data_IF_510846799788
#
_entry.id   IF_510846799788
#
_cell.length_a   1.000
_cell.length_b   1.000
_cell.length_c   1.000
_cell.angle_alpha   90.00
_cell.angle_beta   90.00
_cell.angle_gamma   90.00
#
_symmetry.space_group_name_H-M   'P 1'
#
loop_
_entity.id
_entity.type
_entity.pdbx_description
1 polymer ?
#
# COMPACT_ATOMS: atom_id res chain seq x y z
N UNK A 1 -14.47 -3.26 -24.57
CA UNK A 1 -14.95 -1.73 -24.54
C UNK A 1 -13.82 -1.35 -23.31
N UNK A 2 -13.35 -0.21 -23.44
CA UNK A 2 -12.44 0.16 -21.85
C UNK A 2 -13.72 0.08 -20.65
N UNK A 3 -13.60 -0.35 -19.24
CA UNK A 3 -14.45 0.05 -18.24
C UNK A 3 -14.61 1.33 -17.89
N UNK A 4 -15.78 1.41 -17.67
CA UNK A 4 -15.92 2.95 -17.02
C UNK A 4 -15.74 2.74 -15.68
N UNK A 5 -15.16 4.33 -15.04
CA UNK A 5 -14.88 3.63 -13.62
C UNK A 5 -16.16 3.83 -12.49
N UNK A 6 -17.28 3.65 -12.88
CA UNK A 6 -18.42 2.38 -11.67
C UNK A 6 -17.53 1.21 -11.87
N UNK A 7 -17.75 1.10 -13.22
CA UNK A 7 -17.75 -0.81 -13.63
C UNK A 7 -16.40 -1.23 -12.65
N UNK A 8 -15.16 -0.09 -12.93
CA UNK A 8 -13.87 -0.60 -12.24
C UNK A 8 -14.11 -0.91 -10.80
N UNK A 9 -14.23 0.90 -10.16
CA UNK A 9 -14.36 0.72 -8.89
C UNK A 9 -15.74 0.15 -7.78
N UNK A 10 -16.32 0.16 -8.15
CA UNK A 10 -17.97 -0.05 -7.30
C UNK A 10 -17.76 -1.99 -7.81
N UNK A 11 -17.73 -2.57 -9.33
CA UNK A 11 -17.71 -3.98 -9.06
C UNK A 11 -16.54 -4.44 -8.47
N UNK A 12 -15.48 -3.82 -8.44
CA UNK A 12 -13.85 -5.18 -8.29
C UNK A 12 -14.04 -4.35 -7.49
N UNK A 13 -13.12 -4.96 -6.14
CA UNK A 13 -12.10 -4.17 -5.47
C UNK A 13 -10.57 -4.86 -5.87
N UNK A 14 -9.89 -3.73 -5.82
CA UNK A 14 -8.34 -3.60 -6.15
C UNK A 14 -7.59 -4.70 -5.41
N UNK A 15 -6.65 -5.65 -5.99
CA UNK A 15 -5.65 -6.26 -5.06
C UNK A 15 -5.53 -6.12 -3.92
N UNK A 16 -5.23 -7.04 -2.67
CA UNK A 16 -5.04 -6.60 -1.63
C UNK A 16 -3.37 -6.61 -1.39
N UNK A 17 -3.20 -5.34 -0.90
CA UNK A 17 -1.60 -5.00 -0.97
C UNK A 17 -1.11 -4.56 -0.59
N UNK A 18 0.05 -4.39 0.51
CA UNK A 18 0.65 -3.60 1.72
C UNK A 18 1.66 -2.57 0.61
N UNK A 19 1.58 -1.35 1.58
CA UNK A 19 2.82 -0.42 0.97
C UNK A 19 3.75 -0.08 1.87
N UNK A 20 5.28 -0.44 1.75
CA UNK A 20 6.02 -0.30 3.13
C UNK A 20 6.45 1.35 2.86
N UNK A 21 6.54 1.78 1.55
CA UNK A 21 6.89 2.92 1.28
C UNK A 21 5.99 4.19 1.83
N UNK A 22 4.88 3.89 2.54
CA UNK A 22 3.88 4.03 3.17
C UNK A 22 3.46 3.70 4.33
N UNK A 23 4.21 3.17 4.69
CA UNK A 23 4.62 2.47 6.41
C UNK A 23 4.75 4.28 7.31
N UNK A 24 3.72 4.58 8.27
CA UNK A 24 3.87 5.61 9.23
C UNK A 24 5.40 5.62 10.07
N UNK A 25 5.81 4.45 10.30
CA UNK A 25 7.26 4.38 11.29
C UNK A 25 8.50 4.78 9.79
N UNK A 26 8.23 4.17 8.92
CA UNK A 26 9.67 4.54 8.19
C UNK A 26 9.19 6.36 7.81
N UNK A 27 8.01 6.70 7.68
CA UNK A 27 7.70 7.95 7.17
C UNK A 27 8.30 9.23 8.51
N UNK A 28 7.61 8.56 9.68
CA UNK A 28 7.81 9.38 10.95
C UNK A 28 9.35 9.76 11.00
N UNK A 29 10.39 8.88 10.85
CA UNK A 29 11.99 8.14 10.74
C UNK A 29 12.02 9.46 9.37
N UNK A 30 11.87 9.48 8.19
CA UNK A 30 12.32 10.29 7.09
C UNK A 30 12.03 11.70 7.60
N UNK A 31 11.05 12.05 8.29
CA UNK A 31 10.25 13.44 8.71
C UNK A 31 11.05 13.79 9.84
N UNK A 32 11.44 13.12 10.66
CA UNK A 32 12.97 13.26 11.61
C UNK A 32 14.08 13.86 11.03
N UNK A 33 14.09 13.14 10.17
CA UNK A 33 15.85 13.42 9.29
C UNK A 33 15.26 14.46 8.49
N UNK A 34 14.20 15.04 8.31
CA UNK A 34 14.14 16.86 7.77
C UNK A 34 13.56 17.12 8.72
N UNK A 35 13.93 17.17 9.62
CA UNK A 35 13.11 18.32 10.81
C UNK A 35 12.40 18.28 11.41
N UNK A 36 11.13 17.73 11.14
CA UNK A 36 9.53 17.63 11.79
C UNK A 36 9.68 16.73 12.78
N UNK A 37 9.07 16.98 14.14
CA UNK A 37 8.88 16.26 15.11
C UNK A 37 7.35 15.31 15.27
N UNK A 38 7.51 14.47 14.21
CA UNK A 38 6.56 13.32 13.78
C UNK A 38 5.68 12.61 15.57
N UNK A 39 4.89 12.32 15.25
CA UNK A 39 4.48 11.91 16.34
C UNK A 39 5.34 10.26 15.94
N UNK A 40 4.88 9.66 17.39
CA UNK A 40 5.27 7.71 17.66
C UNK A 40 3.54 7.26 16.83
N UNK A 41 3.63 6.27 16.03
CA UNK A 41 2.67 6.44 15.15
C UNK A 41 2.03 5.18 15.78
N UNK A 42 2.28 4.50 17.49
CA UNK A 42 1.92 3.24 18.03
C UNK A 42 0.64 4.20 19.27
N UNK A 43 0.55 5.32 19.17
CA UNK A 43 -0.80 5.91 20.05
C UNK A 43 -1.45 7.11 18.49
N UNK A 44 -1.12 6.91 16.95
CA UNK A 44 -1.72 7.98 16.26
C UNK A 44 -2.75 7.51 15.63
N UNK A 45 -3.37 8.93 15.48
CA UNK A 45 -4.88 8.30 14.11
C UNK A 45 -3.89 9.08 12.68
N UNK A 46 -4.23 7.68 12.27
CA UNK A 46 -4.27 7.26 11.11
C UNK A 46 -5.28 7.20 10.01
N UNK A 47 -5.15 8.03 8.79
CA UNK A 47 -5.73 7.72 7.40
C UNK A 47 -5.38 7.33 6.64
N UNK A 48 -6.20 6.33 5.96
CA UNK A 48 -6.03 5.80 4.34
C UNK A 48 -6.76 5.99 3.82
N UNK A 49 -6.35 7.15 3.06
CA UNK A 49 -7.77 6.96 1.72
C UNK A 49 -7.60 6.83 0.05
N UNK A 50 -8.95 5.63 -0.56
CA UNK A 50 -8.84 4.68 -1.26
C UNK A 50 -7.79 3.41 -0.60
N UNK A 51 -8.77 2.95 0.39
CA UNK A 51 -8.16 2.34 1.30
C UNK A 51 -8.71 0.86 0.79
N UNK A 52 -9.21 0.42 -0.40
CA UNK A 52 -9.73 -0.14 -0.88
C UNK A 52 -10.81 -1.76 0.09
N UNK A 53 -9.96 -2.85 -0.05
CA UNK A 53 -10.18 -3.85 0.65
C UNK A 53 -9.81 -3.69 1.94
N UNK A 54 -8.50 -2.78 2.59
CA UNK A 54 -8.50 -2.17 3.69
C UNK A 54 -7.09 -3.41 4.24
N UNK A 55 -6.58 -4.00 3.22
CA UNK A 55 -4.99 -4.57 3.85
C UNK A 55 -3.88 -4.20 4.31
N UNK A 56 -3.33 -2.72 3.97
CA UNK A 56 -2.57 -2.23 4.54
C UNK A 56 -3.12 -1.38 5.67
N UNK A 57 -4.28 -0.60 5.95
CA UNK A 57 -4.81 -0.24 7.72
C UNK A 57 -5.22 -1.36 8.07
N UNK A 58 -5.47 -2.55 8.02
CA UNK A 58 -5.54 -3.42 8.90
C UNK A 58 -4.29 -4.27 9.25
N UNK A 59 -3.25 -4.12 8.29
CA UNK A 59 -2.05 -4.66 8.81
C UNK A 59 -0.98 -3.67 9.79
N UNK A 60 -1.54 -1.87 9.17
CA UNK A 60 -1.31 -1.23 10.34
C UNK A 60 -2.19 -1.30 12.15
N UNK A 61 -3.04 -1.15 11.92
CA UNK A 61 -4.01 -1.55 12.77
C UNK A 61 -3.88 -2.64 13.90
N UNK A 62 -3.20 -3.76 13.11
CA UNK A 62 -2.80 -5.22 13.89
C UNK A 62 -1.44 -4.69 14.55
N UNK A 63 -0.63 -3.86 14.06
CA UNK A 63 0.99 -3.54 14.57
C UNK A 63 0.78 -2.37 15.54
N UNK A 64 -0.08 -1.74 15.76
CA UNK A 64 -0.36 -0.67 16.60
C UNK A 64 -1.59 -0.88 17.20
N UNK A 65 -1.96 -1.59 18.06
CA UNK A 65 -3.27 -1.61 18.85
C UNK A 65 -3.74 -0.53 19.45
N UNK A 66 -2.74 0.47 19.64
CA UNK A 66 -3.16 2.07 20.69
C UNK A 66 -3.30 3.08 19.54
N UNK A 67 -2.81 2.63 18.17
CA UNK A 67 -3.03 4.02 16.76
C UNK A 67 -4.81 3.03 16.81
N UNK A 68 -5.13 4.89 16.39
CA UNK A 68 -6.83 4.94 15.72
C UNK A 68 -6.90 4.69 14.07
N UNK A 69 -6.82 3.82 13.51
CA UNK A 69 -7.00 3.91 12.10
C UNK A 69 -8.17 4.29 11.91
N UNK A 70 -8.38 5.11 10.48
CA UNK A 70 -9.89 4.93 9.33
C UNK A 70 -9.48 4.65 8.27
N UNK A 71 -9.99 4.10 7.36
CA UNK A 71 -10.08 3.60 6.08
C UNK A 71 -11.07 4.61 5.29
N UNK A 72 -11.01 4.80 4.45
CA UNK A 72 -12.25 5.50 3.15
C UNK A 72 -12.06 4.75 1.67
N UNK A 73 -12.99 4.60 1.27
CA UNK A 73 -12.90 4.19 -0.09
C UNK A 73 -14.64 4.12 -0.44
N UNK A 74 -14.49 4.76 -1.76
CA UNK A 74 -16.00 4.82 -2.55
C UNK A 74 -16.39 3.34 -2.45
N UNK A 75 -15.89 2.68 -2.36
CA UNK A 75 -16.41 0.86 -3.36
C UNK A 75 -16.78 0.12 -1.99
N UNK A 76 -18.86 0.12 -1.87
CA UNK A 76 -19.16 -0.53 -0.81
C UNK A 76 -19.05 -1.94 -0.83
N UNK A 77 -18.08 -2.66 -1.63
CA UNK A 77 -18.08 -3.83 -1.78
C UNK A 77 -16.84 -3.95 -1.26
N UNK A 78 -15.53 -3.35 -1.28
CA UNK A 78 -14.31 -2.88 -0.50
C UNK A 78 -14.36 -3.15 0.75
N UNK A 79 -15.44 -1.78 1.02
CA UNK A 79 -15.22 -1.81 2.42
C UNK A 79 -16.34 -2.35 3.28
N UNK A 80 -17.19 -3.60 2.59
CA UNK A 80 -17.96 -4.43 3.79
C UNK A 80 -16.79 -5.75 3.72
N UNK A 81 -15.93 -5.70 2.53
CA UNK A 81 -14.72 -7.15 2.83
C UNK A 81 -14.18 -6.42 4.06
N UNK A 82 -13.24 -4.86 4.13
CA UNK A 82 -12.25 -4.87 4.87
C UNK A 82 -13.27 -4.53 6.39
N UNK A 83 -14.60 -4.30 6.65
CA UNK A 83 -15.29 -4.60 7.52
C UNK A 83 -15.16 -5.81 8.46
N UNK A 84 -15.32 -6.80 7.60
CA UNK A 84 -15.31 -8.29 7.51
C UNK A 84 -13.83 -9.08 8.39
N UNK A 85 -13.53 -8.28 7.40
CA UNK A 85 -12.12 -8.95 7.86
C UNK A 85 -11.38 -8.33 9.26
N UNK A 86 -11.70 -6.92 9.69
CA UNK A 86 -11.30 -6.25 10.76
C UNK A 86 -12.22 -6.96 11.75
N UNK A 87 -13.17 -7.97 11.68
CA UNK A 87 -14.01 -8.35 12.86
C UNK A 87 -13.36 -9.72 12.84
N UNK A 88 -12.97 -10.31 12.07
CA UNK A 88 -12.30 -11.41 11.96
C UNK A 88 -11.27 -11.66 12.77
N UNK A 89 -10.22 -10.92 12.44
CA UNK A 89 -8.67 -10.48 12.96
C UNK A 89 -9.01 -9.47 14.64
N UNK A 90 -10.07 -9.75 15.06
CA UNK A 90 -10.60 -8.99 16.69
C UNK A 90 -10.07 -7.47 16.74
N UNK A 91 -9.65 -7.26 15.11
CA UNK A 91 -9.24 -5.77 15.56
C UNK A 91 -10.07 -4.72 15.48
N UNK A 92 -10.54 -3.63 16.95
CA UNK A 92 -11.06 -2.46 17.51
C UNK A 92 -10.67 -1.35 17.05
N UNK A 93 -9.15 -1.16 16.76
CA UNK A 93 -9.15 0.33 16.76
C UNK A 93 -8.97 0.96 15.20
N UNK A 94 -9.29 0.03 14.52
CA UNK A 94 -10.43 0.19 12.94
C UNK A 94 -11.43 0.71 12.39
N UNK A 95 -11.81 1.96 11.96
CA UNK A 95 -12.88 2.18 11.55
C UNK A 95 -12.64 2.72 9.45
N UNK A 96 -14.27 2.07 8.94
CA UNK A 96 -14.09 2.41 7.37
C UNK A 96 -15.48 3.07 6.83
N UNK A 97 -14.83 4.47 6.04
CA UNK A 97 -16.02 5.04 5.91
C UNK A 97 -16.11 4.42 4.20
N UNK A 98 -17.53 4.33 3.70
CA UNK A 98 -18.09 3.92 2.70
C UNK A 98 -18.80 5.25 2.17
N UNK A 99 -17.78 6.23 1.32
CA UNK A 99 -17.93 7.90 0.93
C UNK A 99 -17.13 7.74 0.02
N UNK A 100 -17.08 9.48 -0.93
CA UNK A 100 -16.10 9.57 -2.42
C UNK A 100 -15.09 10.73 -0.69
N UNK A 101 -14.37 10.76 -1.24
CA UNK A 101 -13.40 11.84 -1.09
C UNK A 101 -13.93 12.93 -0.34
N UNK A 102 -14.92 13.74 -1.57
CA UNK A 102 -15.40 15.16 -1.61
C UNK A 102 -16.66 14.80 -0.44
N UNK A 103 -17.31 13.91 -0.09
CA UNK A 103 -17.61 13.83 0.93
C UNK A 103 -17.37 13.25 2.18
N UNK A 104 -16.37 13.13 2.42
CA UNK A 104 -15.42 12.84 3.33
C UNK A 104 -15.52 13.80 4.61
N UNK A 105 -15.82 14.17 5.58
CA UNK A 105 -16.39 15.25 6.54
C UNK A 105 -15.98 14.40 7.77
N UNK A 106 -14.44 13.84 8.47
CA UNK A 106 -13.92 13.31 9.49
C UNK A 106 -14.09 14.15 10.73
N UNK A 107 -14.45 14.14 12.04
CA UNK A 107 -14.00 15.37 13.04
C UNK A 107 -12.42 14.91 13.70
N UNK A 108 -11.73 16.17 13.65
CA UNK A 108 -10.48 16.20 14.19
C UNK A 108 -9.53 16.16 12.76
N UNK A 109 -8.02 16.04 13.68
CA UNK A 109 -6.98 16.11 13.05
C UNK A 109 -6.71 14.69 12.68
N UNK A 110 -5.69 14.17 11.77
CA UNK A 110 -4.83 13.10 11.74
C UNK A 110 -2.95 12.90 11.55
N UNK A 111 -2.57 12.43 12.26
CA UNK A 111 -1.39 12.28 12.61
C UNK A 111 -0.20 11.90 11.53
N UNK A 112 -1.21 10.61 10.44
CA UNK A 112 -0.81 10.48 9.11
C UNK A 112 -1.67 10.02 8.49
N UNK A 113 -1.53 10.35 7.51
CA UNK A 113 -2.73 10.52 6.11
C UNK A 113 -1.77 9.99 5.07
N UNK A 114 -2.32 8.82 4.76
CA UNK A 114 -1.92 8.12 3.50
C UNK A 114 -3.18 7.84 2.21
N UNK A 115 -2.61 8.71 1.09
CA UNK A 115 -2.95 8.38 -0.15
C UNK A 115 -2.19 7.78 -1.33
N UNK A 116 -2.11 6.57 -1.06
CA UNK A 116 -0.78 5.77 -1.68
C UNK A 116 -1.73 4.91 -3.01
N UNK A 117 -1.31 5.17 -4.12
CA UNK A 117 -2.38 4.24 -5.33
C UNK A 117 -3.44 5.31 -5.20
N UNK A 118 -3.50 6.37 -5.35
CA UNK A 118 -4.65 7.25 -5.11
C UNK A 118 -4.41 8.57 -6.24
N UNK A 119 -4.04 9.58 -6.27
CA UNK A 119 -3.78 10.69 -6.69
C UNK A 119 -3.88 10.73 -8.32
N UNK A 120 -3.30 9.50 -9.19
CA UNK A 120 -3.12 9.67 -10.52
C UNK A 120 -4.28 8.86 -10.97
N UNK A 121 -5.02 8.46 -10.07
CA UNK A 121 -6.30 7.54 -10.66
C UNK A 121 -7.85 7.99 -10.36
N UNK A 122 -7.65 9.70 -9.87
CA UNK A 122 -8.88 10.59 -9.81
C UNK A 122 -8.93 11.23 -10.49
N UNK A 123 -10.27 12.15 -10.95
CA UNK A 123 -10.04 13.36 -11.24
C UNK A 123 -9.80 14.39 -10.67
N UNK A 124 -9.15 15.69 -12.04
CA UNK A 124 -8.45 17.36 -11.06
C UNK A 124 -9.32 17.39 -9.98
N UNK A 125 -10.61 17.54 -9.64
CA UNK A 125 -11.22 17.72 -9.25
C UNK A 125 -11.05 17.54 -7.99
N UNK A 126 -10.67 16.22 -7.19
CA UNK A 126 -10.61 15.25 -6.68
C UNK A 126 -9.36 15.26 -5.96
N UNK A 127 -8.09 15.68 -6.77
CA UNK A 127 -6.68 15.57 -6.78
C UNK A 127 -6.54 17.22 -5.83
N UNK A 128 -7.35 18.03 -6.11
CA UNK A 128 -7.02 19.59 -5.56
C UNK A 128 -8.06 19.26 -4.40
N UNK A 129 -9.07 18.84 -4.26
CA UNK A 129 -9.64 18.35 -2.77
C UNK A 129 -8.76 17.83 -2.07
N UNK A 130 -7.72 16.33 -2.12
CA UNK A 130 -7.33 15.61 -1.49
C UNK A 130 -6.00 16.80 -0.73
N UNK A 131 -5.06 17.34 -1.45
CA UNK A 131 -4.40 18.01 -1.02
C UNK A 131 -4.85 19.03 -0.27
N UNK A 132 -6.11 19.98 -0.73
CA UNK A 132 -6.65 21.14 0.50
C UNK A 132 -7.20 19.98 1.73
N UNK A 133 -7.77 18.97 1.78
CA UNK A 133 -7.88 18.43 2.79
C UNK A 133 -7.00 17.59 3.54
N UNK A 134 -5.78 17.28 2.86
CA UNK A 134 -4.42 17.06 3.93
C UNK A 134 -3.76 18.32 4.72
N UNK A 135 -3.89 19.67 4.01
CA UNK A 135 -3.32 21.10 4.94
C UNK A 135 -4.30 20.94 5.38
N UNK A 136 -5.88 20.69 5.54
CA UNK A 136 -6.37 21.19 6.92
C UNK A 136 -7.07 20.10 7.99
N UNK A 137 -6.78 19.43 7.32
CA UNK A 137 -6.90 17.47 8.16
C UNK A 137 -5.63 17.11 9.31
N UNK A 138 -4.31 17.06 8.60
CA UNK A 138 -3.30 17.01 8.89
C UNK A 138 -2.74 18.23 10.35
N UNK A 139 -2.43 17.35 11.44
CA UNK A 139 -2.13 17.22 12.76
C UNK A 139 -0.86 18.78 12.55
N UNK A 140 -0.54 19.25 13.86
CA UNK A 140 0.44 20.15 13.68
C UNK A 140 2.16 19.52 13.79
N UNK A 141 2.24 18.66 13.58
CA UNK A 141 3.22 17.37 13.21
C UNK A 141 3.07 15.98 12.61
N UNK A 142 1.92 16.56 11.60
CA UNK A 142 1.29 15.50 10.60
C UNK A 142 2.01 15.28 9.69
N UNK A 143 2.06 13.96 9.44
CA UNK A 143 2.92 13.84 7.64
C UNK A 143 1.57 13.47 6.68
N UNK A 144 1.59 13.38 5.75
CA UNK A 144 1.13 13.38 4.42
C UNK A 144 1.82 12.31 3.81
N UNK A 145 1.42 10.96 2.75
CA UNK A 145 1.85 10.33 2.18
C UNK A 145 1.27 10.03 0.69
N UNK A 146 1.37 10.56 -0.37
CA UNK A 146 0.84 10.58 -1.34
C UNK A 146 2.01 10.26 -2.45
N UNK A 147 1.09 9.22 -3.22
CA UNK A 147 2.05 8.60 -4.15
C UNK A 147 1.07 9.18 -5.89
N UNK A 148 1.92 8.95 -6.49
CA UNK A 148 1.56 9.40 -8.10
C UNK A 148 2.95 9.00 -8.98
N UNK A 149 1.58 8.34 -10.22
CA UNK A 149 2.66 8.38 -11.71
C UNK A 149 3.48 9.65 -12.30
N UNK A 150 5.22 9.03 -11.91
CA UNK A 150 5.46 10.11 -12.69
C UNK A 150 5.99 10.20 -13.98
N UNK A 151 5.29 11.43 -15.33
CA UNK A 151 5.81 11.81 -16.52
C UNK A 151 6.09 11.56 -16.87
N UNK A 152 8.11 11.22 -16.87
CA UNK A 152 9.03 10.92 -17.15
C UNK A 152 8.92 9.29 -17.74
N UNK A 153 8.61 8.56 -17.08
CA UNK A 153 8.38 7.33 -16.94
C UNK A 153 7.49 6.73 -18.01
N UNK A 154 6.22 7.26 -18.05
CA UNK A 154 4.94 7.38 -18.17
C UNK A 154 5.00 7.48 -19.85
N UNK A 155 5.62 8.62 -20.36
CA UNK A 155 5.94 9.06 -21.43
C UNK A 155 6.18 7.71 -22.85
N UNK A 156 7.11 7.09 -22.43
CA UNK A 156 7.44 6.05 -22.74
C UNK A 156 6.08 4.64 -23.17
N UNK A 157 5.37 4.60 -21.95
CA UNK A 157 4.41 3.59 -21.49
C UNK A 157 3.41 4.33 -21.88
N UNK A 158 2.49 5.33 -22.05
CA UNK A 158 1.53 5.26 -22.93
C UNK A 158 1.26 5.64 -24.23
N UNK A 159 2.14 5.12 -25.12
CA UNK A 159 1.90 4.74 -26.62
C UNK A 159 1.46 3.29 -26.59
N UNK A 160 2.65 2.41 -25.75
CA UNK A 160 1.72 1.22 -25.10
C UNK A 160 0.69 1.18 -25.07
N UNK A 161 -0.21 1.45 -23.96
CA UNK A 161 -1.20 1.56 -23.49
C UNK A 161 -2.30 2.05 -24.65
N UNK A 162 -2.25 2.99 -25.11
CA UNK A 162 -2.99 3.84 -26.47
C UNK A 162 -2.87 2.44 -27.91
N UNK A 163 -2.08 1.56 -27.94
CA UNK A 163 -2.01 0.82 -28.89
C UNK A 163 -2.62 -0.59 -28.44
N UNK A 164 -2.63 -1.07 -27.11
CA UNK A 164 -3.51 -1.74 -26.42
C UNK A 164 -4.83 -1.24 -26.37
N UNK A 165 -5.30 0.03 -26.54
CA UNK A 165 -6.80 0.11 -26.51
C UNK A 165 -7.36 0.26 -27.81
N UNK A 166 -6.32 0.34 -28.97
CA UNK A 166 -6.61 0.51 -30.44
C UNK A 166 -7.19 -0.63 -30.62
N UNK A 167 -6.72 -2.13 -30.45
CA UNK A 167 -6.59 -3.51 -30.56
C UNK A 167 -7.68 -3.95 -30.06
N UNK A 168 -8.29 -3.55 -28.44
CA UNK A 168 -9.16 -3.72 -28.00
C UNK A 168 -10.53 -3.38 -28.54
N UNK A 169 -10.34 -1.87 -29.36
CA UNK A 169 -11.66 -0.99 -30.23
C UNK A 169 -11.77 -2.11 -31.11
N UNK A 170 -10.74 -2.44 -31.94
CA UNK A 170 -11.02 -3.20 -33.07
C UNK A 170 -11.65 -5.05 -33.08
N UNK A 171 -11.37 -4.97 -31.48
CA UNK A 171 -12.13 -7.14 -31.63
C UNK A 171 -12.07 -7.23 -29.96
N UNK A 172 -12.66 -7.95 -29.48
CA UNK A 172 -13.26 -8.34 -27.75
C UNK A 172 -12.30 -9.08 -27.42
N UNK A 173 -10.96 -8.35 -27.01
CA UNK A 173 -9.85 -8.79 -26.80
C UNK A 173 -10.04 -8.06 -25.54
N UNK A 174 -9.21 -8.61 -24.10
CA UNK A 174 -9.04 -8.68 -22.74
C UNK A 174 -6.94 -7.88 -22.91
N UNK A 175 -6.80 -7.14 -21.87
CA UNK A 175 -5.43 -6.15 -22.24
C UNK A 175 -4.36 -7.11 -22.42
N UNK A 176 -4.37 -8.27 -21.07
CA UNK A 176 -3.59 -9.32 -21.36
C UNK A 176 -2.88 -9.71 -22.86
N UNK A 177 -4.17 -10.01 -23.33
CA UNK A 177 -4.44 -10.89 -24.78
C UNK A 177 -3.70 -9.79 -25.80
N UNK A 178 -3.84 -8.64 -25.74
CA UNK A 178 -4.10 -7.52 -26.57
C UNK A 178 -2.32 -7.01 -26.09
N UNK A 179 -1.92 -7.01 -25.38
CA UNK A 179 -0.47 -6.72 -25.24
C UNK A 179 0.42 -7.87 -25.79
N UNK A 180 -0.10 -9.68 -25.48
CA UNK A 180 0.62 -10.20 -25.98
C UNK A 180 0.53 -10.07 -27.36
N UNK A 181 -0.27 -9.99 -28.19
CA UNK A 181 0.15 -9.61 -30.00
C UNK A 181 0.89 -8.38 -29.84
N UNK A 182 0.57 -7.66 -29.50
CA UNK A 182 1.39 -6.48 -29.71
C UNK A 182 3.00 -6.88 -29.49
N UNK A 183 3.27 -7.41 -28.26
CA UNK A 183 4.78 -7.83 -28.67
C UNK A 183 4.93 -8.97 -29.44
N UNK A 184 4.70 -9.36 -30.15
CA UNK A 184 5.14 -10.16 -31.21
C UNK A 184 5.24 -9.02 -32.33
N UNK A 185 5.14 -7.46 -32.57
CA UNK A 185 5.53 -7.20 -33.66
C UNK A 185 6.34 -5.48 -32.93
N UNK A 186 6.57 -5.93 -31.55
CA UNK A 186 6.93 -4.35 -30.71
C UNK A 186 8.66 -4.59 -31.13
N UNK A 187 9.51 -3.44 -30.89
CA UNK A 187 10.95 -3.45 -30.79
C UNK A 187 11.35 -3.44 -29.50
N UNK A 188 12.56 -3.55 -29.51
CA UNK A 188 13.29 -4.04 -27.65
C UNK A 188 12.79 -3.48 -26.64
N UNK A 189 13.04 -1.56 -27.13
CA UNK A 189 12.24 -1.08 -25.74
C UNK A 189 10.73 -0.86 -25.61
N UNK A 190 10.05 -1.09 -26.48
CA UNK A 190 8.69 -1.38 -26.07
C UNK A 190 8.47 -2.46 -25.89
N UNK A 191 9.13 -3.60 -26.39
CA UNK A 191 8.67 -5.01 -25.91
C UNK A 191 9.16 -5.40 -24.28
N UNK A 192 10.08 -4.29 -24.01
CA UNK A 192 10.60 -4.11 -22.36
C UNK A 192 9.32 -3.67 -21.52
N UNK A 193 8.86 -2.59 -21.72
CA UNK A 193 7.74 -1.91 -21.43
C UNK A 193 6.61 -3.12 -21.18
N UNK A 194 6.61 -3.79 -22.64
CA UNK A 194 5.01 -4.88 -22.25
C UNK A 194 5.48 -5.93 -21.26
N UNK A 195 7.02 -5.95 -21.07
CA UNK A 195 6.90 -6.96 -20.14
C UNK A 195 6.74 -6.97 -18.94
N UNK A 196 7.03 -5.90 -18.63
CA UNK A 196 6.92 -5.06 -17.38
C UNK A 196 5.25 -4.85 -17.31
N UNK A 197 4.59 -4.91 -17.75
CA UNK A 197 3.11 -4.67 -17.75
C UNK A 197 2.72 -6.11 -17.75
N UNK A 198 2.93 -6.84 -18.26
CA UNK A 198 2.75 -8.11 -18.08
C UNK A 198 2.76 -8.87 -16.94
N UNK A 199 4.13 -8.33 -16.56
CA UNK A 199 4.17 -8.95 -15.01
C UNK A 199 3.94 -8.74 -13.73
N UNK A 200 2.93 -7.21 -13.94
CA UNK A 200 1.92 -6.87 -12.96
C UNK A 200 0.51 -8.03 -13.00
N UNK A 201 -0.07 -8.92 -14.08
CA UNK A 201 -1.14 -9.43 -14.03
C UNK A 201 -2.01 -8.59 -14.57
N UNK A 202 -3.40 -9.33 -15.07
CA UNK A 202 -4.78 -8.62 -15.43
C UNK A 202 -5.38 -7.62 -14.45
N UNK A 203 -5.31 -8.52 -12.40
CA UNK A 203 -6.40 -7.43 -12.19
C UNK A 203 -5.50 -6.21 -11.67
N UNK A 204 -3.95 -6.18 -11.71
CA UNK A 204 -3.33 -4.87 -11.19
C UNK A 204 -3.27 -4.02 -12.56
N UNK A 205 -2.94 -4.65 -13.80
CA UNK A 205 -3.33 -3.91 -14.66
C UNK A 205 -4.47 -3.24 -15.40
N UNK A 206 -5.51 -3.49 -14.68
CA UNK A 206 -7.07 -3.20 -15.33
C UNK A 206 -7.37 -1.54 -13.88
N UNK A 207 -6.51 -1.51 -13.33
CA UNK A 207 -6.76 -0.85 -11.88
C UNK A 207 -5.26 0.38 -12.67
N UNK A 208 -4.36 -0.45 -12.56
CA UNK A 208 -2.82 0.89 -12.97
C UNK A 208 -3.19 1.56 -14.13
N UNK A 209 -2.54 0.52 -15.38
CA UNK A 209 -1.89 1.23 -16.76
C UNK A 209 -3.53 1.30 -17.42
N UNK A 210 -4.09 0.88 -17.23
CA UNK A 210 -5.72 0.91 -18.13
C UNK A 210 -7.06 1.56 -17.53
N UNK A 211 -6.75 2.01 -16.31
CA UNK A 211 -7.68 2.67 -15.27
C UNK A 211 -8.32 3.60 -16.16
N UNK A 212 -9.56 4.19 -16.26
CA UNK A 212 -10.69 4.71 -16.54
C UNK A 212 -10.08 6.14 -16.97
N UNK A 213 -9.21 6.63 -15.25
CA UNK A 213 -8.81 7.98 -15.24
C UNK A 213 -7.35 7.34 -14.91
N UNK A 214 -6.28 7.69 -15.55
CA UNK A 214 -5.08 8.11 -15.05
C UNK A 214 -4.32 8.95 -15.62
N UNK A 215 -3.50 9.79 -15.02
CA UNK A 215 -2.60 10.35 -15.58
C UNK A 215 -1.08 10.41 -14.77
N UNK A 216 -0.20 11.74 -15.23
CA UNK A 216 0.99 11.59 -14.60
C UNK A 216 2.08 12.53 -14.73
N UNK A 217 2.68 13.08 -13.35
CA UNK A 217 2.90 14.18 -12.99
C UNK A 217 4.24 14.03 -12.91
N UNK A 218 4.95 15.55 -13.14
CA UNK A 218 6.38 15.91 -12.61
C UNK A 218 6.38 16.38 -11.40
N UNK A 219 7.29 15.61 -10.60
CA UNK A 219 7.76 16.37 -9.50
C UNK A 219 7.57 17.96 -9.25
N UNK A 220 7.93 18.65 -9.81
CA UNK A 220 7.49 20.39 -9.89
C UNK A 220 6.38 20.53 -10.12
N UNK A 221 5.26 19.86 -10.74
CA UNK A 221 3.92 20.15 -11.03
C UNK A 221 3.20 19.51 -9.62
N UNK A 222 3.73 18.66 -9.51
CA UNK A 222 2.93 17.93 -7.15
C UNK A 222 3.25 19.22 -6.56
N UNK A 223 4.43 19.32 -6.61
CA UNK A 223 5.14 20.26 -5.65
C UNK A 223 4.54 21.47 -5.58
N UNK A 224 4.36 22.13 -6.58
CA UNK A 224 3.71 23.50 -6.92
C UNK A 224 2.14 23.15 -6.73
N UNK A 225 1.59 22.34 -6.79
CA UNK A 225 0.03 22.39 -6.41
C UNK A 225 -0.08 22.00 -5.04
N UNK A 226 0.80 21.16 -4.27
CA UNK A 226 0.58 20.91 -2.78
C UNK A 226 0.89 22.17 -1.89
N UNK A 227 1.50 23.03 -2.84
CA UNK A 227 2.07 24.39 -2.21
C UNK A 227 0.89 24.97 -2.30
N UNK A 228 -0.11 25.33 -3.03
CA UNK A 228 -1.30 25.92 -2.82
C UNK A 228 -2.22 25.43 -1.88
N UNK A 229 -2.46 24.05 -1.40
CA UNK A 229 -2.89 23.66 -0.40
C UNK A 229 -2.32 23.83 0.85
N UNK A 230 -1.20 24.44 1.14
CA UNK A 230 -0.28 25.28 2.51
C UNK A 230 0.93 23.88 2.81
N UNK A 231 0.82 22.83 1.57
CA UNK A 231 1.77 21.80 2.24
C UNK A 231 3.23 22.44 1.34
N UNK A 232 4.10 21.18 1.78
CA UNK A 232 5.23 21.25 1.31
C UNK A 232 6.12 19.79 1.53
N UNK A 233 6.98 19.37 0.46
CA UNK A 233 7.29 18.21 0.38
C UNK A 233 8.57 17.95 1.58
N UNK A 234 9.15 17.07 1.63
CA UNK A 234 9.61 16.46 3.15
C UNK A 234 10.92 15.89 2.47
N UNK A 235 12.13 15.57 2.36
CA UNK A 235 13.46 15.09 1.88
C UNK A 235 13.63 14.39 0.73
N UNK A 236 12.55 15.27 -0.06
CA UNK A 236 12.45 15.04 -1.85
C UNK A 236 14.23 14.47 -1.64
N UNK A 237 14.37 13.82 -2.80
CA UNK A 237 15.18 12.55 -3.26
C UNK A 237 15.29 13.28 -5.04
N UNK A 238 15.96 13.85 -5.53
CA UNK A 238 16.16 14.41 -7.30
C UNK A 238 15.08 15.14 -7.50
N UNK A 239 15.20 15.26 -8.82
CA UNK A 239 14.38 16.65 -9.42
C UNK A 239 13.66 15.96 -10.55
N UNK A 240 13.19 16.98 -11.44
CA UNK A 240 12.45 16.36 -12.63
C UNK A 240 13.33 15.81 -13.21
N UNK A 241 14.86 16.28 -13.64
CA UNK A 241 15.66 16.48 -14.69
C UNK A 241 16.75 14.70 -14.09
N UNK A 242 16.50 14.22 -12.68
CA UNK A 242 16.85 12.80 -12.40
C UNK A 242 15.71 12.31 -13.13
N UNK A 243 14.28 12.42 -12.66
CA UNK A 243 13.56 11.52 -13.39
C UNK A 243 13.66 11.28 -14.78
N UNK A 244 13.44 12.31 -15.43
CA UNK A 244 13.61 12.14 -16.97
C UNK A 244 15.19 10.75 -17.01
N UNK A 245 16.00 11.00 -16.56
CA UNK A 245 17.42 10.33 -17.09
C UNK A 245 17.10 8.89 -16.45
N UNK A 246 16.18 8.90 -15.18
CA UNK A 246 16.02 7.31 -14.77
C UNK A 246 14.97 6.73 -15.23
N UNK A 247 13.95 7.56 -15.91
CA UNK A 247 12.54 7.24 -16.57
C UNK A 247 11.60 6.85 -15.81
N UNK A 248 12.06 7.22 -14.07
CA UNK A 248 10.90 6.98 -13.43
C UNK A 248 9.62 7.06 -13.38
N UNK A 249 8.88 5.86 -13.00
CA UNK A 249 7.62 5.88 -13.21
C UNK A 249 6.55 6.04 -12.21
N UNK A 250 7.06 6.19 -10.94
CA UNK A 250 6.67 5.96 -9.69
C UNK A 250 7.19 7.56 -8.47
N UNK A 251 6.65 7.64 -7.66
CA UNK A 251 6.67 8.26 -6.39
C UNK A 251 5.65 8.20 -5.62
N UNK A 252 6.23 8.33 -4.39
CA UNK A 252 5.56 8.44 -3.19
C UNK A 252 6.46 9.32 -1.92
N UNK A 253 5.46 10.66 -2.21
CA UNK A 253 6.35 12.11 -1.73
C UNK A 253 5.50 11.82 -0.08
N UNK A 254 6.86 12.39 1.01
CA UNK A 254 6.17 12.92 2.06
C UNK A 254 6.07 14.54 2.06
N UNK A 255 4.76 14.59 2.52
CA UNK A 255 4.34 16.32 2.78
C UNK A 255 4.10 16.41 4.47
N UNK A 256 4.30 17.69 4.78
CA UNK A 256 3.57 18.31 5.77
C UNK A 256 2.86 19.49 5.96
N UNK A 257 2.40 20.04 7.06
CA UNK A 257 2.28 21.72 6.41
C UNK A 257 2.90 22.93 6.34
N UNK A 258 3.12 23.68 5.13
CA UNK A 258 4.09 25.05 5.75
C UNK A 258 4.59 25.33 6.56
N UNK A 259 4.03 25.78 7.48
CA UNK A 259 3.72 26.69 8.36
C UNK A 259 4.69 26.29 10.08
N UNK A 260 4.79 24.05 9.47
CA UNK A 260 5.66 23.80 10.49
C UNK A 260 6.64 24.03 10.46
N UNK A 261 7.65 24.65 11.69
CA UNK A 261 9.51 25.17 11.93
C UNK A 261 9.90 23.50 11.78
N UNK A 262 10.61 23.73 10.78
CA UNK A 262 11.87 22.23 11.01
C UNK A 262 12.48 22.56 12.36
N UNK A 263 12.61 21.96 12.95
CA UNK A 263 13.82 22.12 13.92
C UNK A 263 15.02 21.39 13.71
N UNK A 264 15.84 20.98 14.41
CA UNK A 264 17.23 20.63 14.07
C UNK A 264 16.87 18.77 13.60
N UNK A 265 17.62 18.49 12.94
CA UNK A 265 17.51 16.71 12.68
C UNK A 265 17.75 16.49 13.66
N UNK A 266 17.26 15.11 13.44
CA UNK A 266 16.70 14.48 14.91
C UNK A 266 17.73 12.78 14.15
N UNK A 267 18.75 12.99 14.52
CA UNK A 267 19.21 11.26 14.46
C UNK A 267 18.55 10.31 14.91
N UNK A 268 17.67 9.64 13.93
CA UNK A 268 17.36 8.56 14.22
C UNK A 268 18.06 7.17 14.79
N UNK A 269 17.30 6.91 15.90
CA UNK A 269 18.15 5.86 16.80
C UNK A 269 17.55 4.81 16.35
N UNK A 270 18.27 3.61 15.51
CA UNK A 270 17.75 2.33 15.08
C UNK A 270 17.16 1.64 16.32
N UNK A 271 15.57 1.37 16.25
CA UNK A 271 14.85 0.40 17.11
C UNK A 271 16.40 -0.75 17.18
N UNK A 272 16.82 -0.98 18.43
CA UNK A 272 17.32 -2.39 18.08
C UNK A 272 16.24 -3.23 17.80
N UNK A 273 17.21 -4.35 16.96
CA UNK A 273 15.98 -5.15 15.92
C UNK A 273 15.25 -6.09 17.11
N UNK A 274 14.23 -5.76 17.64
CA UNK A 274 13.53 -6.72 18.63
C UNK A 274 14.13 -8.43 18.15
N UNK A 275 14.82 -9.37 18.69
CA UNK A 275 14.69 -10.58 18.72
C UNK A 275 13.58 -10.83 19.47
N UNK A 276 12.63 -11.47 18.38
CA UNK A 276 11.50 -11.71 19.60
C UNK A 276 11.52 -13.85 19.17
N UNK A 277 11.99 -13.82 20.73
CA UNK A 277 11.94 -15.66 21.06
C UNK A 277 10.72 -16.06 20.30
N UNK A 278 11.30 -17.47 19.95
CA UNK A 278 9.91 -18.24 19.62
C UNK A 278 9.11 -19.02 21.19
N UNK A 279 8.08 -18.31 20.40
CA UNK A 279 6.89 -18.52 22.12
C UNK A 279 7.11 -20.32 22.34
N UNK A 280 6.63 -20.19 23.77
CA UNK A 280 6.51 -21.74 23.97
C UNK A 280 5.14 -22.54 23.14
N UNK A 281 4.19 -21.33 23.13
CA UNK A 281 2.90 -21.99 22.43
C UNK A 281 2.82 -21.02 21.28
N UNK A 282 3.23 -20.75 20.07
CA UNK A 282 3.23 -20.32 18.46
C UNK A 282 1.85 -19.96 18.53
N UNK A 283 1.66 -18.44 18.74
CA UNK A 283 0.46 -18.16 18.56
C UNK A 283 0.97 -17.15 16.49
N UNK A 284 0.19 -16.89 15.88
CA UNK A 284 0.11 -15.85 15.00
C UNK A 284 -0.80 -14.85 15.70
N UNK A 285 -0.02 -13.87 14.93
CA UNK A 285 -0.63 -12.48 15.51
C UNK A 285 -2.38 -12.78 14.42
N UNK A 286 -3.07 -11.62 15.50
CA UNK A 286 -4.79 -12.31 14.16
C UNK A 286 -4.68 -11.74 13.32
N UNK A 287 -3.81 -10.98 13.05
CA UNK A 287 -4.49 -10.32 11.50
C UNK A 287 -3.41 -11.49 10.41
N UNK A 288 -2.74 -11.80 10.77
CA UNK A 288 -1.89 -12.56 9.71
C UNK A 288 -2.03 -14.20 9.79
N UNK A 289 -3.19 -14.45 10.52
CA UNK A 289 -3.92 -15.89 11.37
C UNK A 289 -4.97 -15.25 9.49
N UNK A 290 -5.67 -14.50 9.94
CA UNK A 290 -6.54 -14.08 9.04
C UNK A 290 -6.02 -14.11 7.87
N UNK A 291 -5.11 -13.31 7.52
CA UNK A 291 -4.57 -13.05 6.16
C UNK A 291 -4.23 -15.02 5.16
N UNK A 292 -3.54 -15.97 6.50
CA UNK A 292 -3.43 -16.98 6.01
C UNK A 292 -4.78 -18.09 5.71
N UNK A 293 -5.46 -17.46 6.36
CA UNK A 293 -7.11 -18.24 6.44
C UNK A 293 -7.99 -17.97 5.21
N UNK A 294 -7.82 -16.44 4.74
CA UNK A 294 -8.32 -15.79 3.53
C UNK A 294 -7.33 -16.08 2.29
N UNK A 295 -6.62 -16.30 1.95
CA UNK A 295 -5.44 -16.54 0.82
C UNK A 295 -5.08 -15.13 0.78
N UNK A 296 -4.55 -14.36 2.26
CA UNK A 296 -4.41 -13.12 1.40
C UNK A 296 -2.64 -13.26 1.37
N UNK A 297 -2.09 -11.60 0.43
CA UNK A 297 -0.81 -11.53 1.31
C UNK A 297 -0.65 -11.55 2.57
N UNK A 298 0.67 -12.30 3.47
CA UNK A 298 1.18 -12.01 4.81
C UNK A 298 1.82 -10.81 4.66
N UNK A 299 2.21 -10.41 5.63
CA UNK A 299 3.36 -9.33 5.92
C UNK A 299 4.00 -9.66 6.99
N UNK A 300 4.93 -9.24 7.16
CA UNK A 300 6.13 -9.25 8.32
C UNK A 300 5.80 -8.09 8.98
N UNK A 301 6.65 -7.62 10.37
CA UNK A 301 6.48 -6.56 11.06
C UNK A 301 6.82 -5.26 10.50
N UNK A 302 7.03 -5.09 9.12
CA UNK A 302 7.92 -3.95 8.16
C UNK A 302 6.80 -3.90 7.57
N UNK A 303 5.30 -4.70 7.16
CA UNK A 303 5.10 -4.74 6.01
C UNK A 303 5.58 -5.08 4.83
N UNK A 304 6.59 -5.89 5.11
CA UNK A 304 7.05 -6.25 3.57
C UNK A 304 6.46 -7.59 3.13
N UNK A 305 5.95 -8.27 2.02
CA UNK A 305 5.28 -8.84 1.47
C UNK A 305 5.86 -10.13 1.81
N UNK A 306 5.45 -11.37 2.32
CA UNK A 306 6.23 -12.53 2.34
C UNK A 306 5.77 -13.90 1.84
N UNK A 307 6.25 -14.29 1.42
CA UNK A 307 6.35 -15.92 0.64
C UNK A 307 6.04 -17.54 0.97
N UNK A 308 5.30 -17.42 0.99
CA UNK A 308 5.48 -19.23 1.93
C UNK A 308 4.77 -20.27 0.88
N UNK A 309 5.40 -20.95 1.08
CA UNK A 309 4.83 -23.01 0.35
C UNK A 309 3.49 -23.08 0.98
N UNK A 310 2.76 -23.43 0.40
CA UNK A 310 1.54 -24.02 0.39
C UNK A 310 1.41 -25.05 2.06
N UNK A 311 2.55 -26.01 2.26
CA UNK A 311 3.00 -26.39 3.19
C UNK A 311 3.20 -25.68 4.46
N UNK A 312 4.08 -24.38 4.12
CA UNK A 312 4.06 -23.18 5.24
C UNK A 312 3.25 -22.57 5.98
N UNK A 313 2.07 -22.75 4.69
CA UNK A 313 0.96 -21.58 4.93
C UNK A 313 0.00 -23.24 5.74
N UNK A 314 -0.14 -24.34 5.71
CA UNK A 314 -0.70 -25.28 6.58
C UNK A 314 -0.17 -25.41 7.75
N UNK A 315 0.99 -25.40 7.81
CA UNK A 315 1.41 -25.28 9.46
C UNK A 315 1.06 -23.83 9.96
N UNK A 316 1.40 -22.86 9.26
CA UNK A 316 1.00 -21.50 10.01
C UNK A 316 0.02 -21.13 10.58
N UNK A 317 -1.63 -21.92 10.04
CA UNK A 317 -2.96 -21.90 9.66
C UNK A 317 -3.15 -22.72 11.12
N UNK A 318 -2.13 -23.44 11.45
CA UNK A 318 -2.30 -24.62 12.89
C UNK A 318 -1.72 -23.81 14.20
N UNK A 319 -0.99 -22.71 13.99
CA UNK A 319 -0.31 -21.64 15.10
C UNK A 319 -1.95 -20.94 15.72
N UNK A 320 -2.36 -21.33 16.72
CA UNK A 320 -3.19 -20.61 17.40
C UNK A 320 -2.96 -20.40 18.73
N UNK A 321 -2.05 -20.97 19.24
CA UNK A 321 -1.70 -20.97 20.34
C UNK A 321 -2.43 -21.91 21.27
N UNK A 322 -2.98 -23.14 20.97
CA UNK A 322 -3.12 -23.84 22.01
C UNK A 322 -2.31 -25.21 22.05
N UNK A 323 -1.50 -25.24 20.93
CA UNK A 323 -0.26 -26.25 20.77
C UNK A 323 0.81 -25.74 20.99
N UNK A 324 1.73 -26.98 21.80
CA UNK A 324 2.92 -26.30 21.95
C UNK A 324 4.41 -27.00 20.98
N UNK A 325 5.63 -26.46 20.94
CA UNK A 325 6.35 -26.95 20.08
C UNK A 325 6.02 -28.29 19.81
N UNK A 326 6.48 -29.32 20.36
CA UNK A 326 6.47 -30.49 20.09
C UNK A 326 5.21 -31.20 19.39
N UNK A 327 3.93 -30.48 19.68
CA UNK A 327 2.87 -30.78 18.68
C UNK A 327 2.43 -30.08 17.93
N UNK A 328 3.18 -29.26 17.10
CA UNK A 328 3.31 -28.42 15.87
C UNK A 328 4.43 -28.88 14.73
N UNK A 329 5.75 -29.80 15.90
CA UNK A 329 6.83 -30.40 14.95
C UNK A 329 5.61 -31.67 14.73
N UNK A 330 4.91 -32.51 15.13
CA UNK A 330 4.61 -33.69 14.75
C UNK A 330 3.25 -33.26 13.75
N UNK A 331 2.64 -32.33 13.56
CA UNK A 331 1.68 -31.98 12.97
C UNK A 331 2.73 -31.54 11.51
N UNK A 332 3.82 -30.42 11.52
CA UNK A 332 4.32 -30.21 10.65
C UNK A 332 5.37 -31.52 9.87
N UNK A 333 5.71 -32.38 11.15
CA UNK A 333 5.94 -33.41 9.95
C UNK A 333 5.02 -34.28 9.10
N UNK A 334 3.79 -34.58 9.20
CA UNK A 334 2.39 -34.54 8.69
C UNK A 334 2.09 -34.03 7.42
N UNK A 335 1.90 -32.59 7.90
CA UNK A 335 1.54 -31.83 6.38
C UNK A 335 2.27 -30.95 5.85
N UNK A 336 4.18 -31.27 6.31
CA UNK A 336 5.50 -30.51 5.80
C UNK A 336 6.61 -31.19 6.09
N UNK A 337 6.59 -32.35 5.59
CA UNK A 337 7.58 -33.58 6.02
C UNK A 337 9.37 -32.72 5.48
N UNK A 338 9.10 -31.94 4.27
CA UNK A 338 10.00 -31.84 4.07
C UNK A 338 10.78 -30.33 5.08
N UNK A 339 9.89 -29.78 5.50
CA UNK A 339 10.11 -28.37 6.51
C UNK A 339 10.77 -28.64 7.18
N UNK A 340 11.91 -27.75 7.49
CA UNK A 340 12.64 -27.54 8.90
C UNK A 340 12.06 -26.96 9.81
N UNK A 341 11.12 -27.49 10.61
CA UNK A 341 10.46 -26.59 11.53
C UNK A 341 10.80 -25.88 12.32
N UNK A 342 12.12 -26.52 13.05
CA UNK A 342 12.20 -25.10 13.71
C UNK A 342 13.44 -23.79 12.89
N UNK A 343 14.04 -24.08 12.24
CA UNK A 343 14.29 -22.79 10.73
C UNK A 343 13.05 -21.87 10.67
N UNK A 344 12.33 -22.51 10.54
CA UNK A 344 11.21 -21.96 9.76
C UNK A 344 10.21 -21.08 11.50
N UNK A 345 10.05 -21.85 12.06
CA UNK A 345 9.79 -20.59 13.56
C UNK A 345 10.83 -19.39 13.90
N UNK A 346 11.87 -19.86 13.80
CA UNK A 346 12.82 -18.91 13.79
C UNK A 346 12.91 -17.65 12.73
N UNK A 347 12.43 -18.20 12.01
CA UNK A 347 12.27 -16.78 10.24
C UNK A 347 11.13 -16.61 10.74
N UNK A 348 9.92 -17.13 11.36
CA UNK A 348 8.66 -16.47 11.73
C UNK A 348 8.93 -15.47 12.86
N UNK A 349 9.73 -15.80 13.97
CA UNK A 349 9.95 -15.10 15.29
C UNK A 349 10.70 -13.81 14.77
N UNK A 350 11.74 -13.70 13.51
CA UNK A 350 12.61 -13.01 13.34
C UNK A 350 11.87 -11.86 12.64
N UNK A 351 10.36 -12.37 11.88
CA UNK A 351 10.10 -11.43 11.30
C UNK A 351 8.50 -10.81 12.19
N UNK A 352 8.57 -11.10 13.40
CA UNK A 352 7.81 -10.64 14.33
C UNK A 352 6.63 -11.17 13.87
N UNK A 353 6.10 -12.37 13.48
CA UNK A 353 5.01 -13.23 13.09
C UNK A 353 4.02 -13.24 13.94
N UNK A 354 4.54 -13.40 15.26
CA UNK A 354 3.43 -13.60 16.88
C UNK A 354 3.29 -12.76 17.31
N UNK A 355 1.99 -12.72 18.10
CA UNK A 355 1.28 -12.28 19.27
C UNK A 355 1.98 -12.12 20.29
#
# INVERSE_FOLDING_TARGET
>A
MPRTFSELYLADAYPAMSHPSADPAVNAESAWAAGVDAVDPSGARILEIGCASGHHILSLASRWPGAECTGVDLSGKAVSRARNLARRAGLSNVKFCECTLLEFEPEGEFDFIIAHGFFSWVPDEVKIHLLDFIGKRLSENGIAVVSFNVAAGWKARMPVVEKVRAIQAAGDTDEMTALGILKTVAEPGEAAIIDDMLAKGAAVLAFDDFAPVMDAWSLGAFAKLAGHSGLRLLGVEGDDAGDEKEKKTFRSELLCRKDVELGARKEWRPKVTATFPVPDFPKLNPWRMTCVLEGLPVVDADLKPCVFTTQQLLVMASMDGSKSHVRLADHARETAPTLDFVAFLKHLAARGMFT
#
